data_IF_950968994612
#
_entry.id   IF_950968994612
#
_cell.length_a   1.000
_cell.length_b   1.000
_cell.length_c   1.000
_cell.angle_alpha   90.00
_cell.angle_beta   90.00
_cell.angle_gamma   90.00
#
_symmetry.space_group_name_H-M   'P 1'
#
loop_
_entity.id
_entity.type
_entity.pdbx_description
1 polymer ?
#
# COMPACT_ATOMS: atom_id res chain seq x y z
N UNK A 1 52.82 -51.57 -35.48
CA UNK A 1 53.76 -50.33 -36.02
C UNK A 1 53.01 -49.56 -37.08
N UNK A 2 53.18 -47.84 -36.99
CA UNK A 2 53.54 -47.23 -36.07
C UNK A 2 52.71 -45.84 -36.36
N UNK A 3 52.25 -44.93 -35.28
CA UNK A 3 52.91 -44.56 -33.92
C UNK A 3 51.93 -43.65 -33.35
N UNK A 4 51.61 -43.99 -32.08
CA UNK A 4 51.06 -42.42 -31.06
C UNK A 4 51.91 -41.85 -31.16
N UNK A 5 50.84 -40.42 -30.71
CA UNK A 5 51.45 -39.13 -30.40
C UNK A 5 50.94 -39.00 -29.08
N UNK A 6 51.25 -38.78 -27.72
CA UNK A 6 50.97 -38.72 -26.57
C UNK A 6 50.40 -37.31 -26.38
N UNK A 7 49.43 -37.24 -25.78
CA UNK A 7 49.30 -35.96 -25.24
C UNK A 7 49.96 -35.20 -23.63
N UNK A 8 50.81 -34.19 -24.46
CA UNK A 8 52.08 -34.21 -23.30
C UNK A 8 50.87 -33.62 -22.34
N UNK A 9 50.28 -33.78 -21.30
CA UNK A 9 49.68 -33.20 -20.20
C UNK A 9 50.98 -32.71 -19.11
N UNK A 10 51.25 -31.58 -19.76
CA UNK A 10 52.69 -31.03 -18.73
C UNK A 10 51.92 -30.43 -17.20
N UNK A 11 51.69 -31.36 -16.55
CA UNK A 11 51.20 -30.76 -14.45
C UNK A 11 52.50 -29.79 -14.27
N UNK A 12 52.22 -28.94 -13.77
CA UNK A 12 52.96 -27.62 -13.38
C UNK A 12 53.91 -28.42 -12.29
N UNK A 13 54.97 -28.91 -11.59
CA UNK A 13 55.00 -29.41 -10.52
C UNK A 13 56.50 -29.44 -10.69
N UNK A 14 57.19 -28.13 -10.01
CA UNK A 14 58.60 -28.10 -9.17
C UNK A 14 58.96 -27.19 -9.42
N UNK A 15 59.98 -26.60 -8.29
CA UNK A 15 61.52 -25.88 -8.38
C UNK A 15 61.23 -24.57 -8.60
N UNK A 16 61.14 -23.64 -7.47
CA UNK A 16 61.29 -22.08 -7.18
C UNK A 16 62.65 -21.87 -8.20
N UNK A 17 62.63 -20.73 -9.00
CA UNK A 17 63.68 -20.15 -8.86
C UNK A 17 63.17 -18.94 -9.24
N UNK A 18 63.66 -17.65 -8.11
CA UNK A 18 63.64 -16.23 -7.87
C UNK A 18 64.07 -15.41 -9.25
N UNK A 19 63.44 -15.76 -10.79
CA UNK A 19 63.41 -14.74 -11.64
C UNK A 19 62.76 -13.90 -11.79
N UNK A 20 62.51 -12.75 -11.53
CA UNK A 20 61.82 -11.67 -11.86
C UNK A 20 61.03 -11.69 -13.30
N UNK A 21 60.13 -12.63 -13.64
CA UNK A 21 59.38 -12.51 -14.70
C UNK A 21 58.51 -11.39 -14.97
N UNK A 22 58.38 -10.37 -15.61
CA UNK A 22 57.52 -9.67 -15.72
C UNK A 22 56.71 -10.04 -16.62
N UNK A 23 54.92 -10.27 -16.27
CA UNK A 23 54.28 -10.69 -16.56
C UNK A 23 53.89 -9.81 -17.86
N UNK A 24 53.85 -10.17 -18.85
CA UNK A 24 53.52 -9.38 -20.10
C UNK A 24 52.17 -10.10 -20.42
N UNK A 25 50.96 -9.50 -20.70
CA UNK A 25 49.84 -9.49 -21.24
C UNK A 25 50.08 -9.65 -22.62
N UNK A 26 49.24 -10.27 -23.53
CA UNK A 26 49.34 -10.11 -25.08
C UNK A 26 48.47 -9.73 -25.28
N UNK A 27 48.49 -8.41 -26.25
CA UNK A 27 47.57 -6.90 -26.12
C UNK A 27 46.33 -7.90 -27.43
N UNK A 28 47.20 -8.36 -28.16
CA UNK A 28 46.34 -9.60 -29.44
C UNK A 28 45.02 -10.20 -28.73
N UNK A 29 45.33 -10.85 -27.39
CA UNK A 29 44.75 -11.61 -26.86
C UNK A 29 43.47 -11.05 -26.75
N UNK A 30 44.22 -9.52 -25.36
CA UNK A 30 43.30 -8.88 -25.12
C UNK A 30 41.96 -8.58 -26.04
N UNK A 31 42.69 -7.36 -27.13
CA UNK A 31 41.10 -7.31 -27.92
C UNK A 31 40.29 -8.57 -28.53
N UNK A 32 41.24 -9.60 -28.74
CA UNK A 32 39.95 -10.25 -29.24
C UNK A 32 39.35 -11.08 -28.00
N UNK A 33 39.96 -10.87 -26.89
CA UNK A 33 38.92 -11.63 -25.81
C UNK A 33 37.55 -10.42 -25.70
N UNK A 34 37.94 -9.41 -25.57
CA UNK A 34 37.18 -8.00 -25.47
C UNK A 34 35.95 -7.71 -25.97
N UNK A 35 36.49 -8.17 -27.37
CA UNK A 35 35.29 -8.72 -28.79
C UNK A 35 34.81 -9.49 -28.40
N UNK A 36 35.19 -10.61 -28.01
CA UNK A 36 34.10 -11.90 -27.76
C UNK A 36 33.13 -11.72 -26.78
N UNK A 37 33.80 -11.30 -25.44
CA UNK A 37 32.76 -10.60 -24.41
C UNK A 37 31.63 -9.92 -24.98
N UNK A 38 32.13 -8.81 -25.48
CA UNK A 38 31.35 -7.71 -25.85
C UNK A 38 30.14 -8.21 -26.88
N UNK A 39 30.42 -9.10 -27.20
CA UNK A 39 29.39 -9.93 -28.45
C UNK A 39 28.54 -10.97 -27.39
N UNK A 40 28.89 -11.32 -26.60
CA UNK A 40 28.16 -12.69 -25.85
C UNK A 40 27.33 -11.69 -24.78
N UNK A 41 27.91 -10.35 -24.26
CA UNK A 41 26.92 -9.43 -23.30
C UNK A 41 25.53 -8.73 -24.80
N UNK A 42 26.76 -8.95 -25.45
CA UNK A 42 25.18 -7.59 -26.28
C UNK A 42 24.15 -8.56 -26.62
N UNK A 43 24.66 -10.47 -27.05
CA UNK A 43 23.28 -11.19 -27.23
C UNK A 43 22.83 -11.65 -25.79
N UNK A 44 23.67 -11.65 -24.63
CA UNK A 44 22.64 -11.38 -23.36
C UNK A 44 21.59 -10.56 -23.46
N UNK A 45 21.87 -9.43 -23.41
CA UNK A 45 21.15 -8.00 -22.99
C UNK A 45 19.87 -8.35 -24.73
N UNK A 46 20.11 -8.45 -25.69
CA UNK A 46 19.14 -8.45 -26.81
C UNK A 46 17.99 -9.81 -25.93
N UNK A 47 18.41 -10.77 -26.05
CA UNK A 47 17.56 -11.66 -25.31
C UNK A 47 16.48 -11.39 -24.33
N UNK A 48 17.41 -10.93 -23.41
CA UNK A 48 16.37 -10.26 -22.36
C UNK A 48 15.20 -9.52 -22.35
N UNK A 49 15.79 -8.30 -23.17
CA UNK A 49 14.63 -7.77 -23.63
C UNK A 49 13.57 -8.14 -24.72
N UNK A 50 13.75 -9.49 -25.54
CA UNK A 50 12.66 -10.24 -26.42
C UNK A 50 12.25 -11.03 -24.87
N UNK A 51 12.48 -11.66 -24.01
CA UNK A 51 12.01 -12.06 -22.92
C UNK A 51 10.82 -11.20 -22.64
N UNK A 52 11.33 -9.49 -22.19
CA UNK A 52 10.86 -8.96 -21.19
C UNK A 52 9.08 -8.46 -22.64
N UNK A 53 9.31 -7.82 -23.46
CA UNK A 53 8.69 -7.72 -24.65
C UNK A 53 6.97 -8.83 -24.92
N UNK A 54 7.61 -10.63 -24.58
CA UNK A 54 7.17 -11.36 -24.34
C UNK A 54 6.05 -11.63 -23.43
N UNK A 55 6.53 -10.94 -22.15
CA UNK A 55 5.84 -11.13 -20.84
C UNK A 55 5.26 -9.94 -20.30
N UNK A 56 4.92 -9.03 -21.84
CA UNK A 56 3.98 -8.04 -21.19
C UNK A 56 2.88 -8.12 -22.73
N UNK A 57 2.88 -9.06 -22.98
CA UNK A 57 1.87 -9.39 -24.84
C UNK A 57 0.97 -10.74 -23.94
N UNK A 58 0.72 -11.15 -22.48
CA UNK A 58 -0.10 -11.90 -21.93
C UNK A 58 -1.02 -11.33 -20.83
N UNK A 59 -2.21 -11.18 -21.38
CA UNK A 59 -3.08 -11.11 -19.85
C UNK A 59 -3.55 -9.77 -20.26
N UNK A 60 -4.67 -9.29 -21.57
CA UNK A 60 -5.48 -7.94 -21.16
C UNK A 60 -6.95 -8.73 -20.27
N UNK A 61 -5.98 -8.53 -18.81
CA UNK A 61 -6.99 -8.61 -17.97
C UNK A 61 -8.19 -7.52 -18.29
N UNK A 62 -9.67 -7.09 -18.56
CA UNK A 62 -10.26 -5.98 -18.38
C UNK A 62 -10.07 -5.67 -17.39
N UNK A 63 -9.88 -4.72 -16.72
CA UNK A 63 -9.43 -4.09 -15.06
C UNK A 63 -10.98 -3.85 -14.76
N UNK A 64 -11.41 -4.53 -14.19
CA UNK A 64 -12.80 -4.26 -13.39
C UNK A 64 -12.73 -2.95 -12.74
N UNK A 65 -13.92 -2.20 -12.82
CA UNK A 65 -13.60 -0.88 -12.81
C UNK A 65 -14.26 -0.49 -11.33
N UNK A 66 -13.18 -0.88 -9.85
CA UNK A 66 -13.68 -1.11 -8.67
C UNK A 66 -13.97 0.51 -8.23
N UNK A 67 -13.54 1.48 -8.63
CA UNK A 67 -13.99 2.41 -8.32
C UNK A 67 -14.82 3.70 -9.13
N UNK A 68 -15.99 2.50 -9.82
CA UNK A 68 -16.85 3.65 -10.82
C UNK A 68 -16.33 5.34 -10.78
N UNK A 69 -15.54 5.74 -11.00
CA UNK A 69 -15.42 6.87 -11.71
C UNK A 69 -16.48 7.96 -12.58
N UNK A 70 -17.24 7.36 -13.20
CA UNK A 70 -18.56 7.60 -13.92
C UNK A 70 -19.71 7.95 -13.05
N UNK A 71 -19.89 7.45 -11.73
CA UNK A 71 -20.51 7.21 -10.73
C UNK A 71 -20.25 9.27 -10.17
N UNK A 72 -20.43 10.03 -10.66
CA UNK A 72 -20.37 11.58 -10.36
C UNK A 72 -21.40 11.65 -9.22
N UNK A 73 -21.52 12.40 -8.18
CA UNK A 73 -22.69 13.03 -7.48
C UNK A 73 -23.53 13.70 -8.05
N UNK A 74 -23.69 14.11 -9.11
CA UNK A 74 -24.53 14.68 -9.82
C UNK A 74 -25.42 13.57 -10.56
N UNK A 75 -24.58 12.48 -11.34
CA UNK A 75 -25.24 11.22 -11.57
C UNK A 75 -26.08 10.45 -10.37
N UNK A 76 -25.62 10.34 -9.13
CA UNK A 76 -25.68 9.87 -8.04
C UNK A 76 -27.44 10.67 -7.55
N UNK A 77 -27.57 11.66 -7.60
CA UNK A 77 -28.45 12.39 -7.03
C UNK A 77 -29.57 12.20 -8.18
N UNK A 78 -29.52 12.04 -9.64
CA UNK A 78 -30.50 11.77 -10.17
C UNK A 78 -30.97 9.92 -10.61
N UNK A 79 -29.63 9.69 -9.87
CA UNK A 79 -30.31 8.30 -9.35
C UNK A 79 -31.55 7.49 -9.06
N UNK A 80 -30.94 8.62 -7.79
CA UNK A 80 -31.65 8.63 -6.31
C UNK A 80 -33.43 9.73 -6.91
N UNK A 81 -33.49 10.23 -7.74
CA UNK A 81 -34.69 10.85 -8.00
C UNK A 81 -35.35 10.53 -9.07
N UNK A 82 -34.91 9.23 -9.88
CA UNK A 82 -35.20 8.53 -10.43
C UNK A 82 -35.98 6.77 -9.86
N UNK A 83 -35.26 6.81 -8.62
CA UNK A 83 -35.66 5.41 -7.56
C UNK A 83 -37.10 6.55 -7.05
N UNK A 84 -37.11 7.40 -6.35
CA UNK A 84 -38.20 8.08 -5.81
C UNK A 84 -39.42 8.27 -7.09
N UNK A 85 -39.75 8.26 -8.43
CA UNK A 85 -40.30 8.39 -9.18
C UNK A 85 -41.21 6.99 -9.63
N UNK A 86 -40.27 5.94 -9.70
CA UNK A 86 -39.78 4.28 -9.85
C UNK A 86 -41.44 4.01 -8.40
N UNK A 87 -40.57 4.20 -7.05
CA UNK A 87 -41.49 3.93 -6.22
C UNK A 87 -42.58 4.74 -5.78
N UNK A 88 -42.96 5.73 -6.05
CA UNK A 88 -44.02 6.95 -6.99
C UNK A 88 -45.16 6.29 -7.69
N UNK A 89 -44.42 5.72 -8.64
CA UNK A 89 -45.02 4.78 -9.38
C UNK A 89 -45.83 6.19 -10.73
N UNK A 90 -45.01 7.07 -10.62
CA UNK A 90 -45.21 8.62 -11.08
C UNK A 90 -45.44 7.75 -13.22
N UNK A 91 -46.13 8.69 -13.95
CA UNK A 91 -46.81 8.66 -15.34
C UNK A 91 -45.46 8.63 -15.55
N UNK A 92 -44.43 9.41 -15.59
CA UNK A 92 -43.48 9.96 -16.57
C UNK A 92 -42.29 9.15 -16.63
N UNK A 93 -42.36 8.12 -16.09
CA UNK A 93 -41.19 6.85 -16.22
C UNK A 93 -41.70 6.14 -17.13
N UNK A 94 -42.96 6.20 -17.88
CA UNK A 94 -43.31 5.03 -18.55
C UNK A 94 -43.80 5.96 -20.13
N UNK A 95 -43.06 6.96 -20.25
CA UNK A 95 -43.15 7.65 -21.47
C UNK A 95 -41.59 7.46 -21.86
N UNK A 96 -41.66 6.58 -23.14
CA UNK A 96 -40.81 6.28 -24.28
C UNK A 96 -39.61 7.41 -24.51
N UNK A 97 -40.50 8.61 -24.53
CA UNK A 97 -39.61 10.04 -25.37
C UNK A 97 -39.01 10.83 -23.85
N UNK A 98 -39.28 10.06 -22.43
CA UNK A 98 -38.46 11.18 -21.20
C UNK A 98 -37.02 10.32 -21.08
N UNK A 99 -36.00 10.72 -21.91
CA UNK A 99 -34.69 10.64 -21.15
C UNK A 99 -34.06 11.03 -19.59
N UNK A 100 -33.96 9.94 -18.94
CA UNK A 100 -33.30 10.59 -17.12
C UNK A 100 -31.72 11.09 -17.19
N UNK A 101 -31.06 9.99 -18.05
CA UNK A 101 -29.39 10.44 -18.33
C UNK A 101 -29.50 11.39 -19.56
N UNK A 102 -28.46 11.57 -19.54
CA UNK A 102 -27.56 12.35 -20.65
C UNK A 102 -26.34 12.32 -20.86
N UNK A 103 -25.66 11.62 -22.17
CA UNK A 103 -24.00 11.64 -22.12
C UNK A 103 -23.57 12.96 -21.13
N UNK A 104 -24.11 14.03 -21.52
CA UNK A 104 -23.31 15.33 -20.55
C UNK A 104 -23.43 14.77 -19.29
N UNK A 105 -24.40 14.29 -18.24
CA UNK A 105 -24.03 13.62 -17.04
C UNK A 105 -22.78 13.10 -16.40
N UNK A 106 -22.31 12.45 -17.39
CA UNK A 106 -21.42 11.29 -17.14
C UNK A 106 -20.24 12.17 -17.92
N UNK A 107 -19.94 13.19 -18.44
CA UNK A 107 -18.70 14.12 -18.79
C UNK A 107 -18.67 14.89 -17.36
N UNK A 108 -17.25 13.80 -17.11
CA UNK A 108 -16.68 14.62 -16.05
C UNK A 108 -16.44 15.62 -15.80
N UNK A 109 -16.92 17.03 -15.07
CA UNK A 109 -16.54 18.22 -15.35
C UNK A 109 -14.71 18.12 -15.22
N UNK A 110 -14.33 18.35 -15.88
CA UNK A 110 -12.63 18.91 -15.47
C UNK A 110 -12.89 20.57 -14.77
N UNK A 111 -14.12 19.95 -13.68
CA UNK A 111 -13.17 20.58 -12.40
C UNK A 111 -11.56 20.38 -12.52
N UNK A 112 -11.22 21.26 -12.98
CA UNK A 112 -9.62 22.02 -12.15
C UNK A 112 -9.89 21.27 -10.82
N UNK A 113 -9.80 19.72 -10.62
CA UNK A 113 -9.35 20.06 -9.20
C UNK A 113 -7.92 20.86 -9.06
N UNK A 114 -8.13 21.74 -8.97
CA UNK A 114 -7.13 23.11 -8.20
C UNK A 114 -5.71 21.74 -8.52
N UNK A 115 -4.35 22.42 -9.52
CA UNK A 115 -3.42 21.50 -9.88
C UNK A 115 -2.83 22.51 -8.64
N UNK A 116 -3.16 22.87 -7.57
CA UNK A 116 -3.83 22.91 -6.19
C UNK A 116 -2.09 21.52 -5.62
N UNK A 117 -0.38 21.71 -6.61
CA UNK A 117 0.15 20.07 -6.25
C UNK A 117 -0.14 18.96 -6.62
N UNK A 118 -0.49 18.76 -7.77
CA UNK A 118 -0.33 17.23 -7.98
C UNK A 118 1.29 17.40 -7.46
N UNK A 119 1.75 16.93 -6.60
CA UNK A 119 3.20 16.44 -6.42
C UNK A 119 3.38 16.06 -6.97
N UNK A 120 4.39 15.86 -7.77
CA UNK A 120 4.66 14.93 -9.00
C UNK A 120 5.46 13.37 -8.14
N UNK A 121 4.81 12.61 -8.57
CA UNK A 121 4.65 11.18 -7.32
C UNK A 121 6.51 11.33 -8.30
N UNK A 122 7.18 11.08 -7.00
CA UNK A 122 8.64 10.98 -7.46
C UNK A 122 9.30 9.75 -6.91
N UNK A 123 8.97 9.24 -9.03
CA UNK A 123 9.01 8.13 -8.61
C UNK A 123 10.68 7.83 -7.90
N UNK A 124 10.61 6.24 -7.39
CA UNK A 124 12.23 6.10 -6.61
C UNK A 124 13.45 6.04 -8.08
N UNK A 125 13.86 5.90 -8.82
CA UNK A 125 14.62 6.51 -9.62
C UNK A 125 14.97 7.94 -9.59
N UNK A 126 13.72 8.74 -9.60
CA UNK A 126 14.13 10.43 -9.90
C UNK A 126 14.35 11.08 -8.08
N UNK A 127 14.11 10.39 -6.97
CA UNK A 127 14.27 10.57 -6.27
C UNK A 127 16.08 10.14 -5.60
N UNK A 128 16.59 8.80 -5.76
CA UNK A 128 18.06 8.50 -5.78
C UNK A 128 18.57 9.30 -7.15
N UNK A 129 18.24 9.72 -8.29
CA UNK A 129 18.89 10.99 -8.97
C UNK A 129 18.89 12.33 -8.61
N UNK A 130 18.14 12.69 -7.75
CA UNK A 130 18.09 14.14 -7.07
C UNK A 130 18.36 13.78 -5.80
N UNK A 131 18.94 13.41 -5.15
CA UNK A 131 19.31 13.09 -3.99
C UNK A 131 21.04 12.82 -4.39
N UNK A 132 21.69 12.20 -5.41
CA UNK A 132 23.04 11.79 -5.85
C UNK A 132 23.46 12.85 -6.57
N UNK A 133 22.49 13.86 -6.96
CA UNK A 133 23.52 15.09 -7.95
C UNK A 133 23.29 16.01 -6.86
N UNK A 134 22.60 16.47 -5.80
CA UNK A 134 22.19 17.40 -4.60
C UNK A 134 23.60 16.92 -3.60
N UNK A 135 23.52 15.98 -3.13
CA UNK A 135 24.56 15.76 -2.32
C UNK A 135 25.57 14.78 -2.70
N UNK A 136 26.04 14.30 -3.71
CA UNK A 136 26.89 13.40 -4.53
C UNK A 136 27.17 12.05 -4.23
N UNK A 137 28.39 11.36 -4.60
CA UNK A 137 28.07 9.70 -4.57
C UNK A 137 27.95 9.24 -3.08
N UNK A 138 28.28 9.72 -2.01
CA UNK A 138 28.12 9.55 -0.75
C UNK A 138 27.02 9.97 0.00
N UNK A 139 25.84 10.04 -0.73
CA UNK A 139 24.66 10.61 -0.08
C UNK A 139 24.02 9.78 0.32
N UNK A 140 24.44 8.22 0.06
CA UNK A 140 23.54 6.85 0.81
C UNK A 140 24.27 6.47 2.03
N UNK A 141 25.54 6.46 1.61
CA UNK A 141 26.05 6.40 2.93
C UNK A 141 26.25 7.36 4.11
N UNK A 142 25.79 8.20 4.02
CA UNK A 142 25.90 9.80 5.05
C UNK A 142 24.45 9.75 5.55
N UNK A 143 23.25 9.46 4.53
CA UNK A 143 22.13 9.09 5.40
C UNK A 143 21.94 7.75 6.07
N UNK A 144 22.68 6.57 5.42
CA UNK A 144 22.92 5.30 6.32
C UNK A 144 24.01 5.35 7.56
N UNK A 145 24.65 6.76 8.16
CA UNK A 145 25.37 6.79 9.09
C UNK A 145 24.35 7.55 9.78
N UNK A 146 23.63 8.84 9.24
CA UNK A 146 22.93 9.47 10.07
C UNK A 146 21.33 8.82 11.03
N UNK A 147 21.01 7.96 10.10
CA UNK A 147 19.92 6.88 10.30
C UNK A 147 20.05 5.73 11.47
N UNK A 148 22.21 5.61 11.33
CA UNK A 148 22.58 4.39 12.24
C UNK A 148 22.76 5.08 13.44
N UNK A 149 23.17 6.47 13.31
CA UNK A 149 23.35 7.30 14.69
C UNK A 149 22.30 7.89 15.51
N UNK A 150 21.19 8.00 14.86
CA UNK A 150 19.43 8.35 15.51
C UNK A 150 18.97 6.84 15.94
N UNK A 151 18.96 5.63 15.64
CA UNK A 151 18.33 3.91 15.63
C UNK A 151 18.67 4.00 17.42
N UNK A 152 17.97 4.74 17.75
CA UNK A 152 18.04 3.99 19.20
C UNK A 152 17.62 2.56 19.48
N UNK A 153 18.34 1.77 20.51
CA UNK A 153 17.52 1.24 21.03
C UNK A 153 16.38 0.43 21.70
N UNK A 154 15.74 -0.60 21.18
CA UNK A 154 14.45 -0.69 21.51
C UNK A 154 14.39 -0.05 23.37
N UNK A 155 15.61 -0.64 23.80
CA UNK A 155 15.50 -0.39 25.62
C UNK A 155 15.32 1.41 25.77
N UNK A 156 16.62 1.52 24.85
CA UNK A 156 17.12 3.26 25.12
C UNK A 156 15.12 4.05 24.76
N UNK A 157 14.68 3.77 23.97
CA UNK A 157 13.53 4.18 23.25
C UNK A 157 12.29 4.15 24.06
N UNK A 158 12.70 3.13 25.09
CA UNK A 158 11.15 2.78 26.25
C UNK A 158 11.74 3.27 27.34
N UNK A 159 13.13 3.24 27.75
CA UNK A 159 13.43 4.26 28.84
C UNK A 159 13.52 5.49 28.43
N UNK A 160 13.19 6.22 27.56
CA UNK A 160 13.18 7.69 27.30
C UNK A 160 11.50 8.06 27.24
N UNK A 161 10.40 6.98 26.82
CA UNK A 161 9.20 7.05 26.91
C UNK A 161 8.85 7.11 28.21
N UNK A 162 9.25 6.01 29.60
CA UNK A 162 9.10 5.85 30.33
C UNK A 162 9.66 7.13 31.50
N UNK A 163 10.69 7.87 31.04
CA UNK A 163 11.13 9.03 31.34
C UNK A 163 10.36 10.40 31.26
N UNK A 164 10.04 10.46 29.57
CA UNK A 164 8.32 11.49 29.43
C UNK A 164 7.75 11.03 30.47
N UNK A 165 7.09 9.90 30.28
CA UNK A 165 5.73 9.86 31.47
C UNK A 165 6.16 10.27 32.75
N UNK A 166 7.12 10.19 33.19
CA UNK A 166 7.43 10.05 34.33
C UNK A 166 7.38 11.43 34.83
N UNK A 167 7.95 12.26 33.94
CA UNK A 167 7.96 13.78 33.44
C UNK A 167 6.82 14.76 33.94
N UNK A 168 5.81 13.94 32.76
CA UNK A 168 4.32 14.49 32.30
C UNK A 168 3.84 14.44 33.37
N UNK A 169 3.67 13.01 34.52
CA UNK A 169 3.31 13.01 35.30
C UNK A 169 3.01 13.95 36.75
N UNK A 170 4.42 14.10 37.00
CA UNK A 170 5.21 14.78 37.86
C UNK A 170 4.85 16.25 37.37
N UNK A 171 4.90 16.66 36.50
CA UNK A 171 4.57 18.55 36.04
C UNK A 171 3.02 18.88 36.40
N UNK A 172 2.15 16.92 36.40
CA UNK A 172 0.35 17.44 36.14
C UNK A 172 0.14 17.27 37.65
N UNK A 173 1.13 17.12 39.15
CA UNK A 173 0.74 16.97 40.33
C UNK A 173 1.31 18.29 40.81
N UNK A 174 1.70 19.49 41.28
CA UNK A 174 1.68 20.39 42.19
C UNK A 174 0.39 19.80 43.66
N UNK A 175 1.32 18.79 44.53
CA UNK A 175 1.19 19.01 46.09
C UNK A 175 0.23 18.83 46.22
N UNK A 176 -0.47 17.55 45.86
CA UNK A 176 -1.77 17.15 46.51
C UNK A 176 -1.98 15.49 46.73
N UNK A 177 -2.58 14.84 47.22
CA UNK A 177 -2.60 13.39 47.46
C UNK A 177 -3.65 13.13 46.46
N UNK A 178 -3.91 13.16 45.37
CA UNK A 178 -5.07 13.35 44.72
C UNK A 178 -4.97 12.49 43.34
N UNK A 179 -5.84 11.33 42.94
CA UNK A 179 -5.54 10.25 42.29
C UNK A 179 -5.25 10.74 40.93
N UNK A 180 -4.13 9.97 40.28
CA UNK A 180 -3.27 10.45 39.62
C UNK A 180 -4.26 10.30 37.71
N UNK A 181 -5.49 9.47 38.17
CA UNK A 181 -6.49 9.78 37.00
C UNK A 181 -7.81 10.45 37.71
N UNK A 182 -8.06 11.98 37.38
CA UNK A 182 -9.35 12.63 37.61
C UNK A 182 -10.38 12.19 36.14
N UNK A 183 -11.20 11.99 36.70
CA UNK A 183 -12.25 12.56 35.43
C UNK A 183 -12.58 14.18 35.06
N UNK A 184 -11.61 14.33 34.22
CA UNK A 184 -11.90 15.84 33.77
C UNK A 184 -13.30 16.35 33.22
N UNK A 185 -13.80 17.01 33.84
CA UNK A 185 -15.32 17.66 33.35
C UNK A 185 -15.25 18.30 32.13
N UNK A 186 -15.42 18.16 30.80
CA UNK A 186 -15.07 18.55 29.76
C UNK A 186 -16.07 20.18 30.25
N UNK A 187 -14.75 21.22 29.40
CA UNK A 187 -16.05 22.51 29.56
C UNK A 187 -16.62 22.84 28.67
N UNK A 188 -18.33 23.70 28.33
CA UNK A 188 -19.10 23.40 27.06
C UNK A 188 -17.98 24.44 25.95
N UNK A 189 -17.73 24.87 26.05
CA UNK A 189 -16.50 25.57 24.76
C UNK A 189 -15.73 24.41 24.28
N UNK A 190 -14.76 23.20 25.57
CA UNK A 190 -14.33 22.27 24.61
C UNK A 190 -15.47 21.11 24.23
N UNK A 191 -16.29 21.21 24.25
CA UNK A 191 -18.01 20.29 23.71
C UNK A 191 -18.26 20.71 22.44
N UNK A 192 -18.22 21.97 22.58
CA UNK A 192 -19.00 22.82 20.95
C UNK A 192 -17.40 22.78 20.26
N UNK A 193 -15.93 22.78 20.33
CA UNK A 193 -15.31 22.22 19.46
C UNK A 193 -14.82 20.85 19.41
N UNK A 194 -15.26 20.31 20.19
CA UNK A 194 -15.53 18.75 19.41
C UNK A 194 -16.78 18.45 18.85
N UNK A 195 -17.70 18.82 19.39
CA UNK A 195 -19.03 18.84 18.17
C UNK A 195 -18.71 19.53 17.04
N UNK A 196 -17.57 20.77 16.67
CA UNK A 196 -17.51 21.58 15.17
C UNK A 196 -16.42 20.72 14.86
N UNK A 197 -15.99 19.73 15.50
CA UNK A 197 -14.51 19.07 14.69
C UNK A 197 -15.31 17.59 14.29
N UNK A 198 -16.41 16.70 15.34
CA UNK A 198 -17.31 15.99 14.90
C UNK A 198 -17.87 15.82 13.64
N UNK A 199 -18.35 17.35 13.44
CA UNK A 199 -19.24 17.49 11.89
C UNK A 199 -18.36 17.94 11.18
N UNK A 200 -17.24 18.40 10.86
CA UNK A 200 -15.92 18.27 10.28
C UNK A 200 -15.52 16.85 9.33
N UNK A 201 -15.54 16.01 11.11
CA UNK A 201 -14.62 14.91 11.12
C UNK A 201 -16.12 14.02 9.98
N UNK A 202 -17.13 14.07 10.08
CA UNK A 202 -18.21 13.56 9.22
C UNK A 202 -18.66 13.78 8.39
N UNK A 203 -18.38 15.34 7.87
CA UNK A 203 -18.14 15.75 6.75
C UNK A 203 -17.15 15.33 5.65
N UNK A 204 -16.00 14.97 6.32
CA UNK A 204 -14.57 14.63 5.74
C UNK A 204 -14.74 12.69 5.57
N UNK A 205 -15.45 11.95 6.27
CA UNK A 205 -15.69 11.11 6.46
C UNK A 205 -16.73 10.46 5.57
N UNK A 206 -17.68 11.26 5.10
CA UNK A 206 -18.79 11.56 4.78
C UNK A 206 -18.80 12.07 3.29
N UNK A 207 -18.39 11.76 2.55
CA UNK A 207 -18.29 13.05 1.16
C UNK A 207 -19.66 12.41 0.53
N UNK A 208 -20.61 12.63 1.31
CA UNK A 208 -22.20 12.53 0.67
C UNK A 208 -22.59 13.50 1.35
N UNK A 209 -22.49 14.63 1.15
CA UNK A 209 -23.55 16.11 2.15
C UNK A 209 -23.78 17.31 1.04
N UNK A 210 -23.95 16.67 -0.19
CA UNK A 210 -25.02 17.64 -0.89
C UNK A 210 -26.23 16.88 -1.30
N UNK A 211 -27.42 17.34 -1.62
CA UNK A 211 -29.08 16.92 -2.40
C UNK A 211 -29.00 15.89 -1.92
N UNK A 212 -28.14 14.85 -2.28
CA UNK A 212 -28.67 13.65 -2.51
C UNK A 212 -29.15 13.11 -1.13
N UNK A 213 -28.71 13.27 0.19
CA UNK A 213 -28.91 12.72 1.30
C UNK A 213 -30.36 13.50 1.80
N UNK A 214 -30.93 14.39 1.20
CA UNK A 214 -32.08 14.73 1.08
C UNK A 214 -32.97 14.22 0.53
N UNK A 215 -32.73 13.91 -0.60
CA UNK A 215 -33.61 12.48 -1.06
C UNK A 215 -33.23 11.63 -1.04
N UNK A 216 -32.32 10.87 -0.42
CA UNK A 216 -32.07 9.34 0.16
C UNK A 216 -33.27 9.79 1.58
N UNK A 217 -33.52 10.80 2.42
CA UNK A 217 -33.78 10.93 3.46
C UNK A 217 -35.38 10.53 2.91
N UNK A 218 -35.76 11.06 2.08
CA UNK A 218 -37.60 10.89 1.22
C UNK A 218 -37.53 9.78 0.78
N UNK A 219 -36.89 8.98 0.07
CA UNK A 219 -36.94 7.69 -0.06
C UNK A 219 -37.24 6.38 1.00
N UNK A 220 -36.06 6.67 2.11
CA UNK A 220 -36.32 5.93 2.87
C UNK A 220 -37.43 6.23 4.03
N UNK A 221 -37.08 7.88 4.51
CA UNK A 221 -38.30 8.05 5.43
C UNK A 221 -39.59 7.94 5.27
N UNK A 222 -40.13 6.80 6.52
CA UNK A 222 -41.44 7.00 7.39
C UNK A 222 -41.72 5.68 7.44
N UNK A 223 -41.49 4.88 8.42
CA UNK A 223 -42.47 4.22 8.99
C UNK A 223 -43.35 2.99 8.66
N UNK A 224 -42.74 2.54 7.39
CA UNK A 224 -43.51 1.57 6.78
C UNK A 224 -42.16 0.15 6.93
N UNK A 225 -42.65 -1.16 7.96
CA UNK A 225 -41.58 -2.26 8.23
C UNK A 225 -40.87 -2.32 7.45
N UNK A 226 -39.56 -1.46 7.10
CA UNK A 226 -38.43 -1.95 6.38
C UNK A 226 -38.02 -3.31 6.25
N UNK A 227 -37.67 -3.91 5.36
CA UNK A 227 -37.83 -5.63 5.45
C UNK A 227 -35.75 -6.09 5.73
N UNK A 228 -35.75 -6.61 6.03
CA UNK A 228 -34.05 -7.16 6.02
C UNK A 228 -33.25 -6.54 4.93
N UNK A 229 -34.02 -6.96 3.72
CA UNK A 229 -33.78 -6.89 2.38
C UNK A 229 -33.46 -5.28 1.70
N UNK A 230 -34.51 -4.45 2.60
CA UNK A 230 -34.43 -2.81 2.48
C UNK A 230 -33.67 -2.10 3.38
N UNK A 231 -33.09 -2.84 4.62
CA UNK A 231 -32.29 -1.70 5.56
C UNK A 231 -30.84 -2.71 4.62
N UNK A 232 -30.49 -3.95 4.34
CA UNK A 232 -29.22 -4.23 3.65
C UNK A 232 -29.00 -3.42 2.77
N UNK A 233 -29.97 -2.77 1.53
CA UNK A 233 -30.07 -1.98 0.08
C UNK A 233 -29.80 -0.68 0.26
N UNK A 234 -30.24 0.39 1.93
CA UNK A 234 -29.58 1.27 2.06
C UNK A 234 -28.56 1.74 2.70
N UNK A 235 -27.79 0.64 3.54
CA UNK A 235 -26.44 0.31 4.39
C UNK A 235 -25.60 0.04 3.44
N UNK A 236 -25.71 -0.59 2.40
CA UNK A 236 -25.11 -1.29 0.90
C UNK A 236 -24.37 0.36 -0.04
N UNK A 237 -25.93 0.98 -0.13
CA UNK A 237 -25.31 1.65 -0.88
C UNK A 237 -25.08 2.84 -0.35
N UNK A 238 -25.20 3.23 1.31
CA UNK A 238 -24.90 4.57 1.83
C UNK A 238 -23.40 3.95 2.07
N UNK A 239 -22.94 2.91 2.46
CA UNK A 239 -21.64 2.84 2.64
C UNK A 239 -20.49 2.60 1.51
N UNK A 240 -21.44 2.76 0.72
CA UNK A 240 -20.52 2.12 -1.15
C UNK A 240 -19.86 0.79 -0.72
N UNK A 241 -20.78 0.12 0.03
CA UNK A 241 -20.14 -1.36 0.25
C UNK A 241 -19.35 -2.22 -0.97
N UNK A 242 -19.85 -1.80 -2.07
CA UNK A 242 -19.00 -2.09 -3.31
C UNK A 242 -18.04 -1.96 -3.68
N UNK A 243 -17.29 -0.97 -2.97
CA UNK A 243 -15.92 -0.46 -3.33
C UNK A 243 -14.77 -1.71 -1.97
N UNK A 244 -14.58 -2.59 -2.70
CA UNK A 244 -13.94 -3.52 -2.06
C UNK A 244 -12.58 -2.84 -0.41
N UNK A 245 -12.43 -1.52 -1.19
CA UNK A 245 -11.27 -1.26 -0.87
C UNK A 245 -10.44 -0.87 0.45
N UNK A 246 -12.14 -0.30 1.15
CA UNK A 246 -12.68 0.67 2.43
C UNK A 246 -12.43 -0.50 3.10
N UNK A 247 -13.34 -1.35 3.90
CA UNK A 247 -14.17 -2.07 4.79
C UNK A 247 -13.12 -3.90 4.92
N UNK A 248 -13.06 -4.27 4.18
CA UNK A 248 -12.53 -5.44 4.23
C UNK A 248 -11.00 -5.81 4.89
N UNK A 249 -10.04 -4.57 4.47
CA UNK A 249 -8.89 -5.09 5.23
C UNK A 249 -8.66 -3.91 5.95
N UNK A 250 -9.43 -2.73 6.60
CA UNK A 250 -9.31 -2.35 7.27
C UNK A 250 -10.07 -2.93 8.91
N UNK A 251 -10.95 -3.81 8.55
CA UNK A 251 -11.39 -4.40 9.83
C UNK A 251 -10.42 -5.28 10.75
N UNK A 252 -10.00 -5.98 9.36
CA UNK A 252 -8.34 -7.23 10.16
C UNK A 252 -7.22 -6.34 10.67
N UNK A 253 -6.80 -4.98 10.02
CA UNK A 253 -6.00 -3.76 10.70
C UNK A 253 -5.93 -4.01 12.50
N UNK A 254 -7.52 -3.70 12.42
CA UNK A 254 -7.58 -2.53 13.46
C UNK A 254 -8.70 -3.42 15.00
N UNK A 255 -8.51 -4.47 14.90
CA UNK A 255 -8.65 -5.75 15.57
C UNK A 255 -8.14 -7.00 15.81
N UNK A 256 -6.82 -6.89 14.95
CA UNK A 256 -5.79 -7.59 15.12
C UNK A 256 -4.88 -7.66 16.74
N UNK A 257 -5.61 -6.85 17.64
CA UNK A 257 -5.48 -6.59 19.07
C UNK A 257 -6.04 -6.45 20.06
N UNK A 258 -6.63 -7.59 20.02
CA UNK A 258 -7.88 -7.88 21.09
C UNK A 258 -8.18 -9.24 20.49
N UNK A 259 -7.31 -10.71 21.45
CA UNK A 259 -8.13 -11.78 21.83
C UNK A 259 -8.76 -12.81 20.53
N UNK A 260 -7.86 -13.57 20.14
CA UNK A 260 -8.21 -14.83 20.32
C UNK A 260 -6.99 -15.70 18.83
N UNK A 261 -5.76 -16.22 19.39
CA UNK A 261 -4.80 -17.29 18.39
C UNK A 261 -4.32 -17.46 19.25
N UNK A 262 -4.44 -18.67 20.36
CA UNK A 262 -3.50 -19.25 21.30
C UNK A 262 -4.32 -21.04 20.70
N UNK A 263 -4.59 -21.72 19.77
CA UNK A 263 -5.05 -22.31 19.45
C UNK A 263 -4.36 -23.10 18.16
N UNK A 264 -3.78 -22.53 17.50
CA UNK A 264 -3.10 -23.17 16.00
C UNK A 264 -0.95 -23.23 16.25
N UNK A 265 -0.75 -22.63 17.44
CA UNK A 265 0.92 -23.05 17.60
C UNK A 265 1.18 -24.39 18.57
N UNK A 266 -0.24 -24.68 18.74
CA UNK A 266 0.27 -26.01 20.00
C UNK A 266 -0.20 -27.39 19.33
N UNK A 267 -0.77 -26.97 17.90
CA UNK A 267 -0.87 -28.28 17.38
C UNK A 267 0.38 -28.86 16.27
N UNK A 268 0.74 -27.32 15.73
CA UNK A 268 1.83 -27.29 14.80
C UNK A 268 3.55 -28.30 15.36
N UNK A 269 3.04 -27.53 16.86
CA UNK A 269 4.48 -28.03 18.09
C UNK A 269 4.60 -29.46 18.42
N UNK A 270 3.48 -30.09 18.70
CA UNK A 270 2.87 -31.08 18.69
C UNK A 270 3.02 -32.19 17.82
N UNK A 271 3.05 -31.74 16.52
CA UNK A 271 2.94 -32.83 15.19
C UNK A 271 5.07 -32.92 15.13
N UNK A 272 5.51 -30.96 15.37
CA UNK A 272 7.28 -31.73 14.98
C UNK A 272 7.67 -32.39 16.29
N UNK A 273 6.93 -32.63 17.81
CA UNK A 273 7.35 -33.15 18.95
C UNK A 273 7.23 -34.73 18.54
N UNK A 274 6.05 -35.00 18.22
CA UNK A 274 5.61 -36.36 17.42
C UNK A 274 6.44 -36.52 16.11
N UNK A 275 7.18 -35.92 15.44
CA UNK A 275 7.77 -36.25 13.93
C UNK A 275 9.78 -36.36 15.04
N UNK A 276 9.92 -35.87 15.52
CA UNK A 276 11.23 -36.21 16.59
C UNK A 276 11.01 -37.42 17.13
N UNK A 277 10.79 -37.61 18.32
CA UNK A 277 10.09 -38.86 18.65
C UNK A 277 10.29 -39.64 17.73
N UNK A 278 9.61 -39.90 16.26
CA UNK A 278 9.31 -40.99 14.99
C UNK A 278 11.05 -41.20 14.85
N UNK A 279 11.72 -40.27 14.91
CA UNK A 279 13.03 -40.16 13.94
C UNK A 279 13.85 -40.70 15.38
N UNK A 280 14.43 -40.87 16.58
CA UNK A 280 15.04 -40.96 17.63
C UNK A 280 14.43 -42.59 18.19
N UNK A 281 13.60 -43.01 17.51
CA UNK A 281 13.48 -44.27 17.74
C UNK A 281 14.10 -45.52 17.06
N UNK A 282 14.30 -44.86 15.59
CA UNK A 282 15.72 -45.32 14.52
C UNK A 282 16.75 -45.54 14.69
#
# INVERSE_FOLDING_TARGET
EPAGSAGDLVLLEDAREDGKDELRISARYAEKYNKTKDRQELARAKKLLIDEDLASHSSDEETEDESAPLLTSHVETKIFDTLDKIRSKDPSIYDPKTSFFHDDDFKQEDKEVDEGSKKKVLHYKEFLRETLMNEGADAMTKEEEALEAKKRTPQEEQQALKASLVSAARNAAPDDEEDFFQVRDKSAAEREQEDDLFVDFVKKSGSVGTDGDSIMSRYWRADEDMDESEQFLRDYILKKSWLETTSIQKTGAETANASDGESSESESAKHMEEADRFESAY
#
